data_IF_526519741802
#
_entry.id   IF_526519741802
#
_cell.length_a   1.000
_cell.length_b   1.000
_cell.length_c   1.000
_cell.angle_alpha   90.00
_cell.angle_beta   90.00
_cell.angle_gamma   90.00
#
_symmetry.space_group_name_H-M   'P 1'
#
loop_
_entity.id
_entity.type
_entity.pdbx_description
1 polymer ?
#
# COMPACT_ATOMS: atom_id res chain seq x y z
N UNK A 1 16.03 0.13 23.40
CA UNK A 1 14.59 -0.14 22.63
C UNK A 1 14.12 1.02 21.73
N UNK A 2 14.57 2.57 21.61
CA UNK A 2 14.10 3.35 20.79
C UNK A 2 15.00 3.03 19.46
N UNK A 3 15.86 2.54 19.15
CA UNK A 3 16.89 2.31 17.90
C UNK A 3 16.51 1.01 16.88
N UNK A 4 15.99 -0.07 17.58
CA UNK A 4 15.17 -1.05 17.50
C UNK A 4 13.64 -0.92 16.66
N UNK A 5 12.78 -0.10 17.36
CA UNK A 5 11.82 0.39 16.64
C UNK A 5 11.65 1.38 15.57
N UNK A 6 12.37 2.13 15.45
CA UNK A 6 13.26 3.10 14.32
C UNK A 6 13.66 1.93 13.16
N UNK A 7 14.23 0.75 13.31
CA UNK A 7 14.93 0.27 12.28
C UNK A 7 13.53 -0.94 11.59
N UNK A 8 12.50 -0.86 12.69
CA UNK A 8 11.70 -1.79 11.91
C UNK A 8 10.63 -1.07 11.35
N UNK A 9 9.96 0.24 11.82
CA UNK A 9 9.77 1.32 10.94
C UNK A 9 9.64 1.66 9.98
N UNK A 10 11.27 1.89 9.96
CA UNK A 10 11.79 1.78 8.14
C UNK A 10 11.81 1.14 7.36
N UNK A 11 11.95 -0.37 7.93
CA UNK A 11 12.31 -2.01 6.67
C UNK A 11 10.42 -2.02 6.84
N UNK A 12 9.85 -1.89 7.58
CA UNK A 12 8.10 -2.04 7.32
C UNK A 12 7.41 -0.56 6.47
N UNK A 13 8.17 0.24 6.24
CA UNK A 13 8.01 1.06 5.53
C UNK A 13 8.49 1.13 4.18
N UNK A 14 9.84 0.90 3.52
CA UNK A 14 10.12 0.44 2.29
C UNK A 14 9.48 -0.72 2.14
N UNK A 15 9.04 -1.99 2.91
CA UNK A 15 8.42 -2.96 2.30
C UNK A 15 6.88 -2.30 1.91
N UNK A 16 6.21 -1.60 2.83
CA UNK A 16 5.30 -1.37 2.38
C UNK A 16 4.91 -0.41 1.19
N UNK A 17 6.05 0.97 0.69
CA UNK A 17 6.37 1.18 -0.42
C UNK A 17 7.03 0.19 -1.67
N UNK A 18 7.43 -0.57 -1.56
CA UNK A 18 7.96 -1.45 -2.40
C UNK A 18 6.31 -2.24 -3.29
N UNK A 19 5.68 -2.62 -2.21
CA UNK A 19 4.31 -3.18 -2.62
C UNK A 19 3.73 -1.96 -3.26
N UNK A 20 3.15 -1.13 -3.07
CA UNK A 20 2.95 0.41 -3.86
C UNK A 20 3.49 0.47 -5.09
N UNK A 21 4.65 0.01 -4.95
CA UNK A 21 5.36 0.15 -6.47
C UNK A 21 5.08 -0.99 -7.35
N UNK A 22 5.22 -2.31 -6.64
CA UNK A 22 4.84 -3.51 -7.34
C UNK A 22 3.25 -3.62 -7.90
N UNK A 23 2.37 -2.74 -7.20
CA UNK A 23 0.89 -2.67 -7.60
C UNK A 23 1.18 -1.72 -9.03
N UNK A 24 1.51 -0.60 -8.51
CA UNK A 24 1.65 0.26 -9.84
C UNK A 24 2.47 -0.69 -11.16
N UNK A 25 3.35 -1.42 -10.78
CA UNK A 25 3.67 -2.07 -12.19
C UNK A 25 2.74 -3.31 -12.71
N UNK A 26 2.21 -3.58 -11.81
CA UNK A 26 1.11 -4.89 -11.91
C UNK A 26 -0.19 -4.05 -12.98
N UNK A 27 -0.58 -2.79 -12.49
CA UNK A 27 -1.55 -1.94 -12.99
C UNK A 27 -1.28 -1.79 -14.14
N UNK A 28 -0.51 -1.07 -14.40
CA UNK A 28 0.74 -0.66 -15.64
C UNK A 28 1.11 -1.39 -17.01
N UNK A 29 1.14 -2.92 -16.32
CA UNK A 29 1.37 -3.35 -17.13
C UNK A 29 2.96 -3.82 -17.31
N UNK A 30 3.89 -3.24 -16.31
CA UNK A 30 5.10 -3.20 -16.51
C UNK A 30 5.80 -1.80 -16.88
N UNK A 31 5.01 -0.72 -17.89
CA UNK A 31 5.45 0.58 -18.09
C UNK A 31 4.97 1.74 -16.89
N UNK A 32 5.29 1.34 -15.85
CA UNK A 32 5.33 2.11 -14.90
C UNK A 32 6.05 3.70 -15.02
N UNK A 33 7.36 2.95 -15.49
CA UNK A 33 8.41 4.79 -15.84
C UNK A 33 7.62 5.60 -16.70
N UNK A 34 6.93 4.73 -17.96
CA UNK A 34 6.90 5.40 -19.28
C UNK A 34 5.73 6.23 -18.55
N UNK A 35 4.58 5.77 -17.87
CA UNK A 35 3.16 6.40 -17.47
C UNK A 35 3.79 7.52 -16.55
N UNK A 36 4.91 7.64 -15.75
CA UNK A 36 5.41 8.36 -14.69
C UNK A 36 5.96 9.51 -15.20
N UNK A 37 6.47 9.30 -16.18
CA UNK A 37 7.27 10.52 -17.47
C UNK A 37 6.25 10.94 -18.13
N UNK A 38 5.65 10.88 -18.40
CA UNK A 38 4.44 11.67 -19.65
C UNK A 38 3.28 12.23 -18.82
N UNK A 39 2.40 11.23 -17.49
CA UNK A 39 1.82 11.89 -16.65
C UNK A 39 2.06 12.52 -15.35
N UNK A 40 2.51 14.20 -15.23
CA UNK A 40 2.78 14.32 -14.16
C UNK A 40 1.72 14.45 -12.98
N UNK A 41 0.51 13.87 -13.38
CA UNK A 41 -0.58 13.80 -12.02
C UNK A 41 -0.29 12.21 -11.54
N UNK A 42 0.06 11.39 -12.54
CA UNK A 42 0.74 10.17 -11.84
C UNK A 42 1.87 9.89 -10.65
N UNK A 43 2.66 10.64 -11.11
CA UNK A 43 4.17 11.02 -10.10
C UNK A 43 3.76 11.87 -8.89
N UNK A 44 2.90 12.59 -8.96
CA UNK A 44 1.77 13.07 -7.89
C UNK A 44 1.57 12.27 -6.51
N UNK A 45 0.42 11.20 -8.05
CA UNK A 45 -0.51 10.48 -6.84
C UNK A 45 0.55 9.52 -6.08
N UNK A 46 2.03 9.23 -7.27
CA UNK A 46 2.58 8.31 -6.58
C UNK A 46 3.31 8.88 -5.25
N UNK A 47 4.01 9.89 -5.48
CA UNK A 47 4.37 10.67 -4.26
C UNK A 47 3.36 10.53 -2.60
N UNK A 48 2.52 10.96 -3.24
CA UNK A 48 1.14 11.12 -2.08
C UNK A 48 1.09 9.42 -1.18
N UNK A 49 0.98 8.45 -2.06
CA UNK A 49 1.44 6.95 -1.83
C UNK A 49 2.02 6.67 -1.11
N UNK A 50 3.27 7.13 -1.27
CA UNK A 50 4.45 7.47 -0.55
C UNK A 50 4.63 7.73 0.57
N UNK A 51 3.75 9.02 0.87
CA UNK A 51 3.96 9.83 2.17
C UNK A 51 3.22 9.07 3.36
N UNK A 52 1.48 8.84 2.35
CA UNK A 52 0.38 7.88 3.16
C UNK A 52 1.07 6.55 3.87
N UNK A 53 2.19 6.04 2.72
CA UNK A 53 2.65 4.77 2.94
C UNK A 53 3.33 4.93 4.70
N UNK A 54 4.23 5.46 4.65
CA UNK A 54 5.24 6.55 6.00
C UNK A 54 4.72 6.63 6.87
N UNK A 55 3.39 7.46 6.98
CA UNK A 55 2.39 7.13 8.34
C UNK A 55 1.93 6.31 8.47
N UNK A 56 0.92 5.41 7.55
CA UNK A 56 0.48 4.46 7.68
C UNK A 56 1.18 3.73 8.34
N UNK A 57 2.48 3.25 8.01
CA UNK A 57 3.48 2.20 8.31
C UNK A 57 3.96 2.13 9.96
N UNK A 58 3.63 3.26 10.12
CA UNK A 58 3.82 3.59 11.97
C UNK A 58 2.85 3.60 12.96
N UNK A 59 1.41 3.66 12.32
CA UNK A 59 0.43 3.63 12.81
C UNK A 59 -0.31 1.88 12.75
N UNK A 60 0.21 1.57 11.93
CA UNK A 60 -0.11 -0.51 11.63
C UNK A 60 0.55 -0.46 12.59
N UNK A 61 2.47 -0.20 13.15
CA UNK A 61 3.02 -0.71 13.59
C UNK A 61 2.36 -0.35 15.27
N UNK A 62 1.93 0.80 15.84
CA UNK A 62 1.23 1.08 16.89
C UNK A 62 0.51 0.16 16.89
N UNK A 63 -0.82 -0.05 16.07
CA UNK A 63 -1.97 -0.91 16.11
C UNK A 63 -1.39 -2.56 16.98
N UNK A 64 -0.53 -2.80 16.10
CA UNK A 64 -0.44 -4.34 16.22
C UNK A 64 0.13 -4.46 17.57
N UNK A 65 0.75 -3.86 18.08
CA UNK A 65 1.79 -3.02 19.14
C UNK A 65 0.62 -3.38 20.59
N UNK A 66 -0.74 -2.39 20.16
CA UNK A 66 -1.79 -2.54 20.98
C UNK A 66 -2.83 -3.89 21.00
N UNK A 67 -2.39 -5.14 20.23
CA UNK A 67 -3.30 -5.80 19.51
C UNK A 67 -4.11 -6.10 18.71
N UNK A 68 -4.60 -4.46 18.02
CA UNK A 68 -5.30 -4.06 16.70
C UNK A 68 -4.90 -4.82 15.76
N UNK A 69 -4.45 -5.66 15.40
CA UNK A 69 -3.89 -6.59 14.33
C UNK A 69 -5.00 -6.68 13.13
N UNK A 70 -6.45 -6.31 13.51
CA UNK A 70 -7.19 -6.51 12.39
C UNK A 70 -7.16 -4.59 11.68
N UNK A 71 -7.22 -4.02 12.40
CA UNK A 71 -7.26 -2.41 11.89
C UNK A 71 -6.09 -2.29 11.10
N UNK A 72 -5.23 -2.69 11.35
CA UNK A 72 -3.57 -2.74 11.23
C UNK A 72 -3.73 -3.58 9.27
N UNK A 73 -4.63 -4.52 9.17
CA UNK A 73 -4.70 -5.03 8.35
C UNK A 73 -5.58 -4.46 7.34
N UNK A 74 -6.88 -3.90 7.67
CA UNK A 74 -7.89 -3.11 7.28
C UNK A 74 -7.32 -1.90 6.30
N UNK A 75 -6.37 -1.33 7.29
CA UNK A 75 -5.61 0.03 6.87
C UNK A 75 -4.85 -0.47 5.66
N UNK A 76 -3.75 -1.70 5.46
CA UNK A 76 -3.52 -1.76 4.51
C UNK A 76 -3.88 -2.62 3.42
N UNK A 77 -5.52 -3.07 3.22
CA UNK A 77 -6.12 -3.55 2.29
C UNK A 77 -6.50 -2.30 1.85
N UNK A 78 -7.11 -1.08 2.60
CA UNK A 78 -7.82 -0.33 1.90
C UNK A 78 -7.09 0.43 1.01
N UNK A 79 -5.52 0.65 1.65
CA UNK A 79 -4.58 1.30 1.33
C UNK A 79 -4.01 0.86 -0.31
N UNK A 80 -3.94 -0.43 -0.42
CA UNK A 80 -3.58 -1.38 -1.51
C UNK A 80 -4.75 -1.10 -2.65
N UNK A 81 -5.73 -1.02 -1.81
CA UNK A 81 -7.31 -0.89 -3.12
C UNK A 81 -6.84 0.55 -3.42
N UNK A 82 -6.63 2.00 -2.79
CA UNK A 82 -6.26 3.05 -3.19
C UNK A 82 -5.42 3.35 -4.48
N UNK A 83 -4.23 2.29 -3.57
CA UNK A 83 -3.00 2.49 -4.47
C UNK A 83 -3.33 1.81 -6.29
N UNK A 84 -3.81 1.06 -6.08
CA UNK A 84 -4.60 0.26 -7.57
C UNK A 84 -5.39 1.21 -8.27
N UNK A 85 -6.22 1.45 -7.76
CA UNK A 85 -7.24 2.54 -8.44
C UNK A 85 -6.79 4.14 -8.99
N UNK A 86 -5.90 4.33 -8.01
CA UNK A 86 -5.06 5.56 -8.56
C UNK A 86 -4.29 5.34 -9.67
N UNK A 87 -3.72 4.12 -9.85
CA UNK A 87 -2.26 3.84 -10.81
C UNK A 87 -3.39 3.22 -11.99
N UNK A 88 -4.47 2.71 -11.85
CA UNK A 88 -5.48 1.98 -12.78
C UNK A 88 -5.96 2.94 -14.18
N UNK A 89 -5.81 4.46 -13.21
CA UNK A 89 -6.66 5.57 -14.57
C UNK A 89 -5.27 5.50 -15.72
N UNK A 90 -5.60 5.44 -16.70
CA UNK A 90 -4.65 5.74 -17.63
C UNK A 90 -3.98 4.31 -18.81
N UNK A 91 -3.90 3.60 -16.98
CA UNK A 91 -3.27 1.90 -17.38
C UNK A 91 -4.10 0.96 -18.03
N UNK A 92 -5.41 1.22 -17.87
CA UNK A 92 -6.02 0.16 -18.73
C UNK A 92 -6.63 0.73 -19.65
N UNK A 93 -6.71 -0.80 -20.78
CA UNK A 93 -7.38 -0.39 -21.94
C UNK A 93 -8.14 0.66 -22.54
N UNK A 94 -8.05 1.55 -23.40
CA UNK A 94 -9.08 2.09 -24.42
C UNK A 94 -9.59 3.82 -23.51
N UNK A 95 -9.21 4.18 -22.66
CA UNK A 95 -9.16 5.52 -21.39
C UNK A 95 -8.23 5.61 -20.83
N UNK A 96 -8.47 7.00 -21.88
CA UNK A 96 -7.39 8.16 -21.71
C UNK A 96 -7.08 8.62 -20.31
N UNK A 97 -6.17 8.95 -20.16
CA UNK A 97 -5.51 9.40 -18.57
C UNK A 97 -5.64 10.49 -18.29
N UNK A 98 -6.47 10.76 -17.22
CA UNK A 98 -7.04 11.85 -16.09
C UNK A 98 -5.83 13.21 -16.59
N UNK A 99 -6.01 14.28 -16.75
CA UNK A 99 -5.66 15.44 -16.97
C UNK A 99 -5.68 16.07 -16.22
N UNK A 100 -6.86 16.46 -15.06
CA UNK A 100 -7.21 16.97 -14.38
C UNK A 100 -7.31 16.54 -12.90
N UNK A 101 -6.97 16.82 -11.76
CA UNK A 101 -6.79 16.01 -10.52
C UNK A 101 -8.32 15.54 -10.24
N UNK A 102 -9.32 16.40 -10.49
CA UNK A 102 -10.94 15.80 -9.83
C UNK A 102 -11.11 14.88 -11.17
N UNK A 103 -11.14 14.70 -11.74
CA UNK A 103 -10.95 13.55 -13.03
C UNK A 103 -10.60 12.21 -12.48
N UNK A 104 -8.97 12.43 -12.63
CA UNK A 104 -8.42 11.54 -11.60
C UNK A 104 -9.45 10.81 -10.11
N UNK A 105 -9.15 11.69 -9.16
CA UNK A 105 -10.10 11.23 -8.01
C UNK A 105 -11.13 10.49 -8.56
N UNK A 106 -11.72 10.69 -9.71
CA UNK A 106 -13.22 10.03 -9.98
C UNK A 106 -13.42 8.86 -10.28
N UNK A 107 -12.47 8.81 -11.49
CA UNK A 107 -11.95 7.61 -12.11
C UNK A 107 -11.18 6.62 -11.38
N UNK A 108 -10.31 6.89 -10.27
CA UNK A 108 -9.90 6.06 -9.08
C UNK A 108 -10.77 5.17 -8.62
N UNK A 109 -11.80 6.00 -7.70
CA UNK A 109 -12.91 5.84 -7.80
C UNK A 109 -13.46 4.44 -7.96
N UNK A 110 -14.02 4.66 -9.77
CA UNK A 110 -14.46 3.68 -10.38
C UNK A 110 -13.52 2.52 -10.50
N UNK A 111 -12.26 3.03 -10.51
CA UNK A 111 -11.81 1.65 -10.66
C UNK A 111 -11.74 0.96 -9.50
N UNK A 112 -11.95 1.39 -8.06
CA UNK A 112 -11.57 0.92 -6.74
C UNK A 112 -13.11 -0.09 -6.94
N UNK A 113 -14.28 0.51 -7.21
CA UNK A 113 -15.54 0.16 -7.48
C UNK A 113 -15.38 -1.40 -8.22
N UNK A 114 -14.87 -1.15 -9.45
CA UNK A 114 -14.69 -2.55 -10.09
C UNK A 114 -14.09 -3.40 -9.34
N UNK A 115 -12.65 -2.94 -9.16
CA UNK A 115 -11.75 -3.78 -8.68
C UNK A 115 -12.50 -4.58 -7.20
N UNK A 116 -13.25 -4.10 -6.57
CA UNK A 116 -13.84 -4.60 -5.33
C UNK A 116 -14.83 -5.82 -5.97
N UNK A 117 -15.61 -5.56 -6.92
CA UNK A 117 -16.67 -6.62 -7.36
C UNK A 117 -15.69 -8.15 -7.97
N UNK A 118 -14.27 -7.53 -8.52
CA UNK A 118 -13.67 -8.50 -9.45
C UNK A 118 -13.24 -9.65 -8.97
N UNK A 119 -13.50 -10.19 -7.87
CA UNK A 119 -12.93 -11.24 -6.84
C UNK A 119 -11.79 -11.52 -6.98
N UNK A 120 -10.91 -11.45 -7.42
CA UNK A 120 -9.26 -11.58 -7.55
C UNK A 120 -8.62 -10.91 -7.03
N UNK A 121 -8.97 -9.31 -7.20
CA UNK A 121 -8.39 -8.04 -6.74
C UNK A 121 -7.97 -7.82 -4.98
N UNK A 122 -9.77 -8.25 -4.61
CA UNK A 122 -10.05 -7.90 -3.16
C UNK A 122 -9.14 -9.01 -2.45
N UNK A 123 -9.47 -10.33 -3.14
CA UNK A 123 -8.55 -11.12 -2.48
C UNK A 123 -7.38 -11.40 -2.45
N UNK A 124 -6.88 -10.75 -3.55
CA UNK A 124 -5.15 -10.69 -3.65
C UNK A 124 -4.73 -9.07 -2.40
N UNK A 125 -5.20 -8.32 -2.19
CA UNK A 125 -5.04 -7.04 -1.50
C UNK A 125 -4.90 -7.65 -0.35
N UNK A 126 -6.20 -8.22 0.41
CA UNK A 126 -6.69 -8.99 1.46
C UNK A 126 -5.59 -9.99 2.05
N UNK A 127 -4.93 -10.70 1.25
CA UNK A 127 -4.05 -11.55 1.33
C UNK A 127 -2.59 -10.93 1.66
N UNK A 128 -2.39 -10.00 1.18
CA UNK A 128 -0.86 -9.16 1.13
C UNK A 128 -0.96 -8.52 2.36
N UNK A 129 -2.22 -7.88 2.44
CA UNK A 129 -2.42 -7.39 3.91
C UNK A 129 -2.42 -8.23 5.13
N UNK A 130 -2.95 -9.30 5.04
CA UNK A 130 -3.18 -10.32 6.24
C UNK A 130 -1.12 -10.92 6.10
N UNK A 131 -0.55 -10.96 5.01
CA UNK A 131 0.78 -11.59 5.36
C UNK A 131 1.93 -10.41 5.85
N UNK A 132 1.20 -9.10 5.42
CA UNK A 132 1.73 -8.17 6.36
C UNK A 132 2.02 -8.18 7.85
N UNK A 133 1.06 -8.11 8.18
CA UNK A 133 0.72 -8.08 9.39
C UNK A 133 1.41 -9.21 10.41
N UNK A 134 0.82 -10.42 9.80
CA UNK A 134 1.28 -11.64 10.16
C UNK A 134 3.01 -11.61 10.23
N UNK A 135 3.36 -11.08 9.18
CA UNK A 135 4.89 -10.94 9.03
C UNK A 135 5.58 -9.85 10.68
N UNK A 136 4.97 -8.40 10.57
CA UNK A 136 4.69 -7.63 11.68
C UNK A 136 4.93 -8.53 13.07
N UNK A 137 3.80 -9.38 13.23
CA UNK A 137 3.15 -9.82 14.44
C UNK A 137 4.27 -10.75 15.12
N UNK A 138 4.53 -11.73 14.24
CA UNK A 138 5.89 -12.59 14.34
C UNK A 138 7.40 -12.28 14.29
N UNK A 139 7.72 -10.85 14.16
CA UNK A 139 8.79 -10.11 14.31
C UNK A 139 8.67 -9.80 15.83
N UNK A 140 7.41 -8.89 16.33
CA UNK A 140 7.30 -9.00 17.34
C UNK A 140 7.44 -9.68 18.47
N UNK A 141 7.05 -10.74 18.11
CA UNK A 141 6.83 -11.73 19.44
C UNK A 141 8.35 -12.28 19.20
N UNK A 142 8.71 -12.28 18.32
CA UNK A 142 10.49 -12.94 18.43
C UNK A 142 11.40 -11.67 19.01
N UNK A 143 11.03 -11.02 18.86
CA UNK A 143 11.65 -9.52 20.12
C UNK A 143 11.66 -9.55 21.18
N UNK A 144 10.39 -10.24 21.90
CA UNK A 144 9.61 -9.91 23.17
C UNK A 144 10.34 -11.72 23.49
N UNK A 145 10.41 -12.14 22.97
CA UNK A 145 11.56 -14.02 23.15
C UNK A 145 12.70 -13.35 24.09
N UNK A 146 13.25 -12.87 23.13
CA UNK A 146 14.78 -12.64 23.03
C UNK A 146 15.11 -11.21 24.44
N UNK A 147 13.95 -10.54 24.75
CA UNK A 147 14.12 -9.60 26.04
C UNK A 147 13.80 -10.80 27.33
N UNK A 148 12.93 -11.44 27.17
CA UNK A 148 12.89 -12.44 28.34
C UNK A 148 13.52 -13.71 28.45
N UNK A 149 14.72 -13.90 27.64
CA UNK A 149 15.46 -14.73 27.74
C UNK A 149 17.00 -13.56 28.28
N UNK A 150 17.09 -12.63 28.48
CA UNK A 150 18.01 -11.91 29.16
C UNK A 150 17.56 -11.03 30.24
#
# INVERSE_FOLDING_TARGET
MATSLNRLSLIFTLFTISLVLLVAAIVTQGNTLQNLTHYPLDVAALLLLICVAFIGARLCIGWVFRGRSLLAGLWLFCFYLLAFGVMADGATADIEHSTHLIEKLALSLVYISLAIFSFFIPVLMLAISALQVFVLRWWFLRQARKQSAR
#
